data_IF_759417774367
#
_entry.id   IF_759417774367
#
_cell.length_a   1.000
_cell.length_b   1.000
_cell.length_c   1.000
_cell.angle_alpha   90.00
_cell.angle_beta   90.00
_cell.angle_gamma   90.00
#
_symmetry.space_group_name_H-M   'P 1'
#
loop_
_entity.id
_entity.type
_entity.pdbx_description
1 polymer ?
#
# COMPACT_ATOMS: atom_id res chain seq x y z
N UNK A 1 41.55 7.45 -18.56
CA UNK A 1 40.22 8.22 -19.10
C UNK A 1 39.21 6.36 -18.64
N UNK A 2 39.26 5.11 -18.90
CA UNK A 2 38.98 4.26 -18.52
C UNK A 2 38.16 3.85 -16.52
N UNK A 3 38.78 4.36 -15.89
CA UNK A 3 38.44 4.44 -14.85
C UNK A 3 37.96 5.74 -14.32
N UNK A 4 37.65 6.94 -15.05
CA UNK A 4 36.69 7.79 -14.64
C UNK A 4 35.01 7.19 -15.02
N UNK A 5 35.13 6.52 -16.45
CA UNK A 5 33.53 5.86 -16.63
C UNK A 5 33.54 4.64 -15.60
N UNK A 6 34.54 3.62 -15.17
CA UNK A 6 34.12 2.85 -13.91
C UNK A 6 33.55 3.26 -12.53
N UNK A 7 34.21 4.74 -12.36
CA UNK A 7 33.68 5.35 -11.03
C UNK A 7 32.54 6.20 -11.19
N UNK A 8 31.93 6.26 -11.93
CA UNK A 8 30.65 6.81 -12.59
C UNK A 8 29.87 5.78 -12.42
N UNK A 9 30.22 5.11 -13.01
CA UNK A 9 29.16 3.35 -13.01
C UNK A 9 28.87 3.02 -12.04
N UNK A 10 30.02 2.53 -11.44
CA UNK A 10 30.09 2.43 -9.74
C UNK A 10 29.34 3.34 -8.80
N UNK A 11 28.92 4.89 -9.27
CA UNK A 11 28.69 5.72 -8.17
C UNK A 11 26.87 5.66 -8.31
N UNK A 12 26.48 5.15 -9.56
CA UNK A 12 25.27 5.24 -10.36
C UNK A 12 24.81 3.80 -9.90
N UNK A 13 25.06 2.83 -9.64
CA UNK A 13 25.14 1.42 -10.10
C UNK A 13 24.80 1.22 -8.59
N UNK A 14 26.04 1.58 -7.48
CA UNK A 14 25.83 0.90 -6.45
C UNK A 14 24.22 1.12 -5.31
N UNK A 15 24.26 2.85 -5.66
CA UNK A 15 23.37 4.02 -4.93
C UNK A 15 22.13 2.83 -4.96
N UNK A 16 21.31 2.90 -6.46
CA UNK A 16 20.12 2.11 -7.39
C UNK A 16 20.29 1.01 -6.91
N UNK A 17 21.24 -0.09 -6.81
CA UNK A 17 20.80 -1.30 -6.63
C UNK A 17 20.59 -1.24 -4.95
N UNK A 18 21.08 -0.76 -3.73
CA UNK A 18 21.31 -0.26 -2.56
C UNK A 18 19.65 0.14 -2.69
N UNK A 19 18.82 1.02 -3.39
CA UNK A 19 17.68 1.87 -3.24
C UNK A 19 16.65 0.76 -3.57
N UNK A 20 16.84 -0.14 -4.53
CA UNK A 20 16.11 -1.61 -5.02
C UNK A 20 15.62 -2.44 -3.90
N UNK A 21 16.92 -2.74 -3.70
CA UNK A 21 16.74 -3.25 -2.30
C UNK A 21 16.13 -3.50 -1.30
N UNK A 22 16.47 -2.06 -0.27
CA UNK A 22 15.22 -1.33 0.52
C UNK A 22 14.00 -1.46 0.16
N UNK A 23 13.78 -0.81 -1.20
CA UNK A 23 12.21 -0.92 -1.54
C UNK A 23 11.57 -1.91 -1.18
N UNK A 24 12.52 -2.95 -1.86
CA UNK A 24 11.82 -4.50 -2.16
C UNK A 24 11.75 -4.87 -0.31
N UNK A 25 12.54 -4.40 0.36
CA UNK A 25 12.98 -4.79 1.81
C UNK A 25 11.40 -4.70 2.52
N UNK A 26 11.32 -3.19 2.07
CA UNK A 26 10.30 -2.34 2.79
C UNK A 26 8.69 -2.96 1.97
N UNK A 27 8.64 -3.87 1.09
CA UNK A 27 7.36 -3.80 0.10
C UNK A 27 6.93 -5.24 0.75
N UNK A 28 7.98 -6.38 1.29
CA UNK A 28 7.95 -8.07 2.04
C UNK A 28 7.71 -7.35 3.30
N UNK A 29 7.25 -6.54 3.83
CA UNK A 29 7.12 -6.28 5.73
C UNK A 29 6.05 -6.00 5.20
N UNK A 30 5.02 -6.93 5.31
CA UNK A 30 3.21 -6.62 5.82
C UNK A 30 3.12 -6.81 7.03
N UNK A 31 2.27 -6.25 7.90
CA UNK A 31 2.09 -5.92 8.87
C UNK A 31 0.63 -5.71 9.17
N UNK A 32 -0.33 -7.15 10.14
CA UNK A 32 -1.97 -6.98 9.82
C UNK A 32 -2.27 -5.73 10.51
N UNK A 33 -3.12 -4.90 10.21
CA UNK A 33 -3.28 -3.91 10.76
C UNK A 33 -4.76 -3.98 11.22
N UNK A 34 -5.73 -5.06 10.70
CA UNK A 34 -7.32 -5.49 11.08
C UNK A 34 -7.58 -6.55 10.52
N UNK A 35 -8.00 -7.50 11.15
CA UNK A 35 -8.64 -9.14 10.77
C UNK A 35 -10.31 -8.77 11.53
N UNK A 36 -11.35 -8.81 10.32
CA UNK A 36 -12.24 -9.30 11.19
C UNK A 36 -13.15 -9.58 9.93
N UNK A 37 -14.43 -9.47 10.27
CA UNK A 37 -15.64 -9.81 9.01
C UNK A 37 -15.97 -8.25 8.93
N UNK A 38 -16.17 -8.39 7.42
CA UNK A 38 -16.39 -7.17 6.43
C UNK A 38 -17.73 -6.74 6.76
N UNK A 39 -18.29 -5.59 7.49
CA UNK A 39 -19.93 -4.96 7.41
C UNK A 39 -19.89 -4.37 6.36
N UNK A 40 -19.41 -3.52 5.68
CA UNK A 40 -19.42 -2.15 4.96
C UNK A 40 -18.46 -1.63 4.34
N UNK A 41 -18.11 -1.21 3.07
CA UNK A 41 -16.67 -0.03 2.72
C UNK A 41 -17.43 0.99 2.21
N UNK A 42 -16.69 2.41 1.99
CA UNK A 42 -16.90 3.14 1.67
C UNK A 42 -16.12 3.88 0.90
N UNK A 43 -16.16 4.02 -0.60
CA UNK A 43 -14.83 4.56 -1.23
C UNK A 43 -15.05 5.90 -1.71
N UNK A 44 -14.23 6.84 -1.35
CA UNK A 44 -14.20 8.00 -1.58
C UNK A 44 -13.03 8.49 -2.27
N UNK A 45 -13.55 9.43 -3.47
CA UNK A 45 -12.44 9.98 -4.20
C UNK A 45 -11.88 11.55 -3.92
N UNK A 46 -11.09 11.93 -2.80
CA UNK A 46 -11.04 13.30 -2.71
C UNK A 46 -9.57 13.66 -3.81
N UNK A 47 -9.80 15.11 -4.45
CA UNK A 47 -8.90 15.17 -5.14
C UNK A 47 -8.46 16.51 -4.45
N UNK A 48 -6.74 15.83 -4.16
CA UNK A 48 -5.88 16.93 -3.29
C UNK A 48 -5.60 17.81 -4.34
N UNK A 49 -5.41 19.13 -4.08
CA UNK A 49 -4.69 19.96 -4.99
C UNK A 49 -3.24 20.21 -3.99
N UNK A 50 -2.51 20.25 -4.65
CA UNK A 50 -1.04 20.31 -3.69
C UNK A 50 -0.28 21.61 -4.68
N UNK A 51 -0.44 22.65 -3.79
CA UNK A 51 0.22 24.02 -4.43
C UNK A 51 2.00 23.56 -3.80
N UNK A 52 2.56 23.97 -5.07
CA UNK A 52 2.28 25.06 -5.83
C UNK A 52 1.81 24.80 -7.71
N UNK A 53 1.81 23.43 -7.66
CA UNK A 53 2.36 22.38 -8.79
C UNK A 53 1.22 21.76 -9.82
N UNK A 54 0.73 22.42 -10.59
CA UNK A 54 -0.98 22.38 -11.40
C UNK A 54 -1.21 20.86 -11.13
N UNK A 55 -0.91 19.94 -10.57
CA UNK A 55 -1.37 18.39 -10.65
C UNK A 55 -1.95 18.10 -9.40
N UNK A 56 -3.42 18.08 -10.01
CA UNK A 56 -4.25 17.56 -9.30
C UNK A 56 -4.23 15.83 -8.74
N UNK A 57 -3.77 15.88 -7.77
CA UNK A 57 -4.02 13.94 -7.61
C UNK A 57 -4.78 13.74 -7.00
N UNK A 58 -5.59 12.81 -7.46
CA UNK A 58 -6.74 11.80 -7.36
C UNK A 58 -6.23 10.86 -6.37
N UNK A 59 -6.22 11.27 -4.93
CA UNK A 59 -6.18 10.16 -4.00
C UNK A 59 -7.50 9.18 -3.75
N UNK A 60 -8.05 8.01 -4.43
CA UNK A 60 -8.94 7.51 -3.52
C UNK A 60 -8.56 6.80 -2.26
N UNK A 61 -9.49 6.80 -1.41
CA UNK A 61 -9.74 6.47 -0.43
C UNK A 61 -10.70 5.57 -0.16
N UNK A 62 -10.55 4.21 0.17
CA UNK A 62 -11.55 3.89 1.05
C UNK A 62 -11.54 3.00 2.72
N UNK A 63 -12.70 3.37 3.51
CA UNK A 63 -13.17 3.07 4.06
C UNK A 63 -13.54 1.90 4.67
N UNK A 64 -13.33 0.79 5.13
CA UNK A 64 -13.66 -0.58 5.18
C UNK A 64 -13.79 -0.57 6.90
N UNK A 65 -15.39 -1.02 7.16
CA UNK A 65 -16.27 -0.94 8.35
C UNK A 65 -16.09 -2.78 8.67
N UNK A 66 -15.52 -2.64 9.71
CA UNK A 66 -15.87 -4.01 10.73
C UNK A 66 -17.08 -4.24 11.53
N UNK A 67 -17.78 -5.80 11.01
CA UNK A 67 -18.59 -5.79 12.18
C UNK A 67 -18.90 -5.55 13.98
N UNK A 68 -17.60 -6.12 13.92
CA UNK A 68 -16.77 -5.64 15.65
C UNK A 68 -16.79 -3.89 16.29
N UNK A 69 -16.98 -3.18 15.11
CA UNK A 69 -16.91 -1.37 14.91
C UNK A 69 -15.53 -1.17 14.63
N UNK A 70 -14.67 -2.04 14.35
CA UNK A 70 -13.59 -1.40 14.36
C UNK A 70 -13.20 -0.65 12.42
N UNK A 71 -12.58 0.28 12.11
CA UNK A 71 -12.68 0.91 10.87
C UNK A 71 -10.86 1.21 10.65
N UNK A 72 -10.28 0.61 9.45
CA UNK A 72 -9.84 0.94 8.58
C UNK A 72 -9.80 1.96 7.66
N UNK A 73 -8.95 2.85 7.72
CA UNK A 73 -8.59 3.25 6.17
C UNK A 73 -7.25 3.07 5.18
N UNK A 74 -7.80 2.64 3.88
CA UNK A 74 -7.11 1.82 2.99
C UNK A 74 -7.24 2.82 1.85
N UNK A 75 -5.26 3.19 1.10
CA UNK A 75 -5.60 3.99 -0.13
C UNK A 75 -5.53 3.14 -0.98
N UNK A 76 -5.96 3.86 -1.91
CA UNK A 76 -6.82 3.05 -3.39
C UNK A 76 -8.36 2.49 -3.67
N UNK A 77 -8.85 1.96 -4.54
CA UNK A 77 -9.63 1.18 -4.62
C UNK A 77 -9.55 -0.73 -4.60
N UNK A 78 -9.20 -1.09 -3.10
CA UNK A 78 -8.90 -2.98 -3.14
C UNK A 78 -10.09 -3.07 -3.95
N UNK A 79 -9.98 -4.08 -4.54
CA UNK A 79 -11.16 -5.29 -4.58
C UNK A 79 -11.54 -6.22 -3.37
N UNK A 80 -12.92 -5.88 -2.65
CA UNK A 80 -13.28 -6.41 -1.58
C UNK A 80 -14.46 -7.14 -1.55
N UNK A 81 -14.31 -8.02 -1.01
CA UNK A 81 -15.03 -9.63 -0.95
C UNK A 81 -16.75 -9.17 -0.42
N UNK A 82 -17.78 -9.76 -0.22
CA UNK A 82 -19.05 -9.44 -0.28
C UNK A 82 -18.89 -9.17 1.25
N UNK A 83 -20.17 -8.76 1.68
CA UNK A 83 -20.22 -8.14 2.91
C UNK A 83 -20.20 -9.81 3.89
N UNK A 84 -19.95 -9.64 5.27
CA UNK A 84 -20.13 -10.72 6.14
C UNK A 84 -18.81 -11.83 5.73
N UNK A 85 -18.35 -11.50 4.69
CA UNK A 85 -16.77 -12.14 4.68
C UNK A 85 -15.40 -11.86 5.75
N UNK A 86 -15.13 -12.81 6.62
CA UNK A 86 -13.60 -12.52 7.17
C UNK A 86 -12.00 -12.47 6.17
N UNK A 87 -12.10 -10.98 6.32
CA UNK A 87 -10.95 -10.56 5.86
C UNK A 87 -9.72 -10.26 7.36
N UNK A 88 -8.61 -9.81 6.26
CA UNK A 88 -7.37 -9.41 7.01
C UNK A 88 -6.76 -8.49 6.00
N UNK A 89 -6.54 -6.85 6.33
CA UNK A 89 -6.29 -6.05 6.04
C UNK A 89 -4.80 -6.16 6.53
N UNK A 90 -3.83 -5.78 5.77
CA UNK A 90 -2.46 -5.80 5.88
C UNK A 90 -1.96 -4.34 5.73
N UNK A 91 -0.43 -3.72 5.92
CA UNK A 91 0.23 -2.55 5.73
C UNK A 91 1.12 -3.20 5.28
N UNK A 92 2.26 -2.40 4.33
CA UNK A 92 3.39 -2.48 4.13
C UNK A 92 4.18 -1.51 4.80
N UNK A 93 5.37 -1.37 4.80
CA UNK A 93 6.25 -0.06 5.59
C UNK A 93 6.29 1.60 4.51
N UNK A 94 5.82 0.93 3.00
CA UNK A 94 5.59 1.57 1.42
C UNK A 94 4.26 2.38 2.09
N UNK A 95 2.99 1.80 3.20
CA UNK A 95 1.79 2.59 3.18
C UNK A 95 1.00 2.00 1.62
N UNK A 96 1.28 0.71 1.39
CA UNK A 96 0.81 -0.01 0.44
C UNK A 96 -0.72 -0.91 1.51
N UNK A 97 -1.32 -1.29 0.84
CA UNK A 97 -2.18 -2.16 0.92
C UNK A 97 -2.61 -3.28 0.80
N UNK A 98 -2.99 -4.66 1.62
CA UNK A 98 -3.56 -5.51 1.30
C UNK A 98 -4.76 -6.07 1.70
N UNK A 99 -5.88 -6.46 1.18
CA UNK A 99 -7.01 -7.36 1.97
C UNK A 99 -6.59 -8.66 1.17
N UNK A 100 -6.78 -9.70 2.21
CA UNK A 100 -7.01 -11.29 2.11
C UNK A 100 -8.49 -11.46 2.64
N UNK A 101 -8.69 -12.73 1.97
CA UNK A 101 -9.60 -13.88 2.41
C UNK A 101 -9.13 -14.32 3.53
N UNK A 102 -9.71 -14.21 4.52
CA UNK A 102 -9.46 -15.37 5.45
C UNK A 102 -10.58 -16.77 5.02
N UNK A 103 -10.23 -17.24 4.07
CA UNK A 103 -10.75 -18.60 4.53
C UNK A 103 -10.74 -19.40 5.50
N UNK A 104 -11.98 -19.88 5.93
CA UNK A 104 -12.00 -20.93 6.80
C UNK A 104 -12.32 -22.53 6.23
N UNK A 105 -10.80 -22.94 6.51
CA UNK A 105 -10.98 -24.15 6.54
C UNK A 105 -11.40 -24.78 7.52
N UNK A 106 -12.14 -25.62 7.02
CA UNK A 106 -13.58 -26.38 7.59
C UNK A 106 -12.58 -28.06 7.58
#
# INVERSE_FOLDING_TARGET
>A
MLYGILIVLLMGLIPYWLLTLWEKSMSNDWEVIAEGVLDRAESDARSFSMAPITKRVAIETTKVYFADGTRVLIGGRPDLPPKGTRIRVSKNKLASYRVELIENRR
#
